data_IF_002734761091
#
_entry.id   IF_002734761091
#
_cell.length_a   1.000
_cell.length_b   1.000
_cell.length_c   1.000
_cell.angle_alpha   90.00
_cell.angle_beta   90.00
_cell.angle_gamma   90.00
#
_symmetry.space_group_name_H-M   'P 1'
#
loop_
_entity.id
_entity.type
_entity.pdbx_description
1 polymer ?
#
# COMPACT_ATOMS: atom_id res chain seq x y z
N UNK A 1 3.59 -4.52 -21.11
CA UNK A 1 5.09 -4.36 -20.32
C UNK A 1 5.14 -4.23 -19.66
N UNK A 2 5.01 -4.95 -18.37
CA UNK A 2 5.29 -3.94 -17.05
C UNK A 2 6.50 -3.60 -16.58
N UNK A 3 6.69 -1.71 -16.66
CA UNK A 3 8.04 -1.36 -16.38
C UNK A 3 8.28 -1.84 -14.99
N UNK A 4 9.37 -2.64 -14.98
CA UNK A 4 10.05 -3.37 -13.83
C UNK A 4 10.49 -2.61 -12.69
N UNK A 5 10.47 -2.11 -11.93
CA UNK A 5 10.94 -0.76 -10.75
C UNK A 5 12.33 -1.47 -10.65
N UNK A 6 13.24 -0.79 -10.19
CA UNK A 6 14.52 -0.87 -10.37
C UNK A 6 14.17 -1.03 -8.51
N UNK A 7 14.37 -2.12 -7.72
CA UNK A 7 13.90 -2.16 -6.17
C UNK A 7 15.75 -2.11 -5.93
N UNK A 8 16.47 -1.02 -4.82
CA UNK A 8 17.32 -1.18 -4.23
C UNK A 8 17.18 -1.38 -3.03
N UNK A 9 17.48 -3.25 -2.62
CA UNK A 9 17.20 -3.56 -0.87
C UNK A 9 18.64 -3.28 -0.25
N UNK A 10 18.22 -2.23 0.63
CA UNK A 10 19.64 -1.76 1.41
C UNK A 10 18.79 -1.74 2.89
N UNK A 11 18.98 -3.45 2.87
CA UNK A 11 18.55 -3.59 4.25
C UNK A 11 16.69 -3.66 4.29
N UNK A 12 15.84 -3.59 5.22
CA UNK A 12 14.72 -3.94 5.92
C UNK A 12 14.07 -2.80 4.81
N UNK A 13 13.10 -3.45 4.04
CA UNK A 13 11.70 -2.89 3.45
C UNK A 13 10.96 -1.89 3.88
N UNK A 14 11.47 -0.63 4.62
CA UNK A 14 11.12 0.37 5.30
C UNK A 14 10.00 1.42 4.03
N UNK A 15 10.46 1.31 3.12
CA UNK A 15 9.24 1.69 2.06
C UNK A 15 9.53 1.61 0.66
N UNK A 16 8.15 1.00 0.20
CA UNK A 16 7.70 0.18 -0.91
C UNK A 16 6.77 1.27 -1.84
N UNK A 17 7.12 1.21 -2.93
CA UNK A 17 5.99 2.01 -3.96
C UNK A 17 5.35 3.42 -3.12
N UNK A 18 5.74 4.09 -2.28
CA UNK A 18 5.30 4.86 -1.65
C UNK A 18 4.81 4.74 -0.40
N UNK A 19 4.90 3.78 0.23
CA UNK A 19 4.00 2.93 1.11
C UNK A 19 5.57 3.14 2.02
N UNK A 20 5.11 3.09 3.35
CA UNK A 20 6.04 2.90 4.25
C UNK A 20 6.03 1.49 5.28
N UNK A 21 6.89 0.82 5.42
CA UNK A 21 6.60 -1.01 5.52
C UNK A 21 7.40 -1.11 6.75
N UNK A 22 6.50 -2.07 7.89
CA UNK A 22 6.89 -1.88 9.30
C UNK A 22 7.06 -3.48 9.20
N UNK A 23 8.11 -4.50 8.72
CA UNK A 23 8.30 -6.38 9.03
C UNK A 23 8.17 -6.20 10.56
N UNK A 24 7.17 -7.14 10.58
CA UNK A 24 7.11 -7.63 12.63
C UNK A 24 7.56 -9.50 11.76
N UNK A 25 7.14 -10.00 12.96
CA UNK A 25 7.94 -11.42 13.28
C UNK A 25 5.95 -11.84 13.22
N UNK A 26 5.01 -11.39 12.93
CA UNK A 26 3.61 -11.70 13.03
C UNK A 26 2.98 -11.25 11.32
N UNK A 27 4.06 -10.42 10.86
CA UNK A 27 3.42 -9.96 9.37
C UNK A 27 4.02 -8.85 8.69
N UNK A 28 3.64 -7.73 8.16
CA UNK A 28 4.11 -7.42 7.74
C UNK A 28 3.04 -5.50 7.86
N UNK A 29 3.14 -5.13 8.31
CA UNK A 29 2.36 -3.45 8.43
C UNK A 29 2.33 -2.66 7.34
N UNK A 30 2.06 -1.71 6.37
CA UNK A 30 1.94 -1.12 5.82
C UNK A 30 0.60 0.65 6.00
N UNK A 31 1.78 1.32 6.45
CA UNK A 31 1.35 3.02 6.48
C UNK A 31 0.96 3.28 5.52
N UNK A 32 -0.19 3.76 4.91
CA UNK A 32 -0.38 4.58 4.18
C UNK A 32 -1.42 6.07 3.72
N UNK A 33 -1.25 6.14 5.26
CA UNK A 33 -1.12 7.85 5.10
C UNK A 33 -0.28 8.78 4.24
N UNK A 34 1.08 8.64 4.57
CA UNK A 34 1.58 9.53 3.09
C UNK A 34 1.12 9.17 1.76
N UNK A 35 1.26 7.91 1.64
CA UNK A 35 0.81 7.26 0.18
C UNK A 35 -0.74 8.39 -0.37
N UNK A 36 -1.26 7.84 0.91
CA UNK A 36 -2.98 8.65 0.59
C UNK A 36 -2.91 10.56 0.16
N UNK A 37 -2.03 11.12 0.75
CA UNK A 37 -1.82 12.44 0.78
C UNK A 37 -1.09 12.74 0.08
N UNK A 38 -0.38 12.03 -0.26
CA UNK A 38 0.73 12.20 -2.08
C UNK A 38 -0.09 12.23 -3.32
N UNK A 39 -0.82 11.30 -2.73
CA UNK A 39 -2.17 11.02 -4.10
C UNK A 39 -3.21 12.21 -4.05
N UNK A 40 -3.35 12.74 -3.42
CA UNK A 40 -4.42 13.63 -2.46
C UNK A 40 -3.70 14.80 -3.54
N UNK A 41 -2.99 15.41 -2.98
CA UNK A 41 -2.13 16.24 -3.41
C UNK A 41 -1.69 16.03 -5.12
N UNK A 42 -1.69 15.23 -5.67
CA UNK A 42 -0.77 14.83 -6.81
C UNK A 42 -2.73 15.57 -7.71
N UNK A 43 -3.10 15.10 -7.49
CA UNK A 43 -4.74 15.14 -7.68
C UNK A 43 -5.37 16.88 -7.70
N UNK A 44 -4.73 17.62 -6.65
CA UNK A 44 -5.35 18.46 -5.91
C UNK A 44 -6.90 18.49 -5.31
N UNK A 45 -6.83 17.24 -4.48
CA UNK A 45 -7.74 16.91 -3.53
C UNK A 45 -7.32 17.10 -2.15
N UNK A 46 -6.30 17.72 -1.92
CA UNK A 46 -6.05 17.77 -0.48
C UNK A 46 -6.89 19.08 -0.10
N UNK A 47 -7.53 19.95 -0.39
CA UNK A 47 -8.39 20.62 0.14
C UNK A 47 -9.78 20.52 0.01
N UNK A 48 -10.22 19.05 -0.97
CA UNK A 48 -11.47 18.68 -0.68
C UNK A 48 -12.12 17.98 0.59
N UNK A 49 -13.55 18.47 0.45
CA UNK A 49 -14.36 18.15 1.48
C UNK A 49 -14.10 16.82 1.98
N UNK A 50 -13.80 16.04 3.20
CA UNK A 50 -13.39 14.72 3.21
C UNK A 50 -15.50 14.13 2.94
N UNK A 51 -15.37 13.02 2.23
CA UNK A 51 -17.02 12.39 2.47
C UNK A 51 -17.21 11.47 3.40
N UNK A 52 -17.98 11.12 4.10
CA UNK A 52 -18.19 10.29 5.12
C UNK A 52 -18.50 8.77 4.52
N UNK A 53 -18.50 8.63 3.13
CA UNK A 53 -18.75 7.26 2.54
C UNK A 53 -17.49 6.63 2.60
N UNK A 54 -17.17 5.80 3.37
CA UNK A 54 -16.34 4.70 3.63
C UNK A 54 -16.04 3.90 2.01
N UNK A 55 -15.02 3.64 2.08
CA UNK A 55 -14.56 3.00 1.08
C UNK A 55 -15.31 1.35 1.53
N UNK A 56 -15.96 0.80 0.78
CA UNK A 56 -16.77 -0.74 0.99
C UNK A 56 -15.50 -1.50 1.23
N UNK A 57 -15.94 -2.03 2.80
CA UNK A 57 -15.13 -3.09 3.61
C UNK A 57 -15.18 -4.15 2.90
N UNK A 58 -15.86 -4.79 1.94
CA UNK A 58 -16.75 -6.07 1.03
C UNK A 58 -15.22 -6.44 0.67
N UNK A 59 -14.15 -5.76 0.46
CA UNK A 59 -13.08 -6.44 -0.48
C UNK A 59 -12.07 -7.35 0.68
N UNK A 60 -12.91 -8.70 1.08
CA UNK A 60 -12.23 -9.44 2.34
C UNK A 60 -10.84 -10.19 1.94
N UNK A 61 -9.81 -9.66 2.53
CA UNK A 61 -8.52 -10.25 1.61
C UNK A 61 -8.52 -11.44 2.73
N UNK A 62 -9.35 -12.74 2.11
CA UNK A 62 -8.81 -14.31 2.63
C UNK A 62 -7.63 -14.92 1.55
N UNK A 63 -6.78 -16.03 2.85
CA UNK A 63 -5.88 -16.33 2.05
C UNK A 63 -6.37 -17.38 1.03
N UNK A 64 -5.44 -16.71 -0.49
CA UNK A 64 -5.97 -17.90 -1.08
C UNK A 64 -5.49 -19.70 -1.09
N UNK A 65 -6.16 -20.29 -0.34
CA UNK A 65 -5.57 -21.51 -0.37
C UNK A 65 -5.21 -22.67 -1.80
N UNK A 66 -5.80 -21.58 -2.30
CA UNK A 66 -5.21 -22.14 -3.92
C UNK A 66 -4.29 -21.54 -4.97
N UNK A 67 -3.88 -20.47 -4.20
CA UNK A 67 -3.09 -19.58 -4.83
C UNK A 67 -1.79 -20.15 -4.76
N UNK A 68 -1.04 -20.16 -5.83
CA UNK A 68 -0.07 -19.89 -6.30
C UNK A 68 1.45 -19.59 -5.52
N UNK A 69 2.19 -19.88 -4.88
CA UNK A 69 2.97 -19.16 -3.92
C UNK A 69 4.15 -18.50 -5.08
N UNK A 70 3.80 -17.55 -4.64
CA UNK A 70 4.95 -16.62 -5.82
C UNK A 70 6.01 -15.90 -4.98
N UNK A 71 7.14 -16.60 -4.76
CA UNK A 71 8.71 -15.94 -3.78
C UNK A 71 9.07 -15.00 -4.51
#
# INVERSE_FOLDING_TARGET
MAKEFEMSMIGELTFFLGFQIKQLKEGTFIYQEKYTRDILKRFKMDDCKPIDTPMSTNTKLDIDESGIKVD
#
